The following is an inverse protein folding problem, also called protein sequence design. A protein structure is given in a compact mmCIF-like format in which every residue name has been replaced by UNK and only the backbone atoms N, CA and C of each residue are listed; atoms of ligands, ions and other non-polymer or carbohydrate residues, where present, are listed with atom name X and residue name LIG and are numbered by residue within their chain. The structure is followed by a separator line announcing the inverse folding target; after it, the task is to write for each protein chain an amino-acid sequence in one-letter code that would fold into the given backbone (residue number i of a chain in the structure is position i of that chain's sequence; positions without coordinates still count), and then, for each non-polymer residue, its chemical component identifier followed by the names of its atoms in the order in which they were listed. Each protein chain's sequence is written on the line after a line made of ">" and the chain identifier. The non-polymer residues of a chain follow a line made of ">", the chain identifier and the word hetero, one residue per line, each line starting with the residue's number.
data_IF_403918645749
#
_entry.id   IF_403918645749
#
_cell.length_a   1.000
_cell.length_b   1.000
_cell.length_c   1.000
_cell.angle_alpha   90.00
_cell.angle_beta   90.00
_cell.angle_gamma   90.00
#
_symmetry.space_group_name_H-M   'P 1'
#
loop_
_entity.id
_entity.type
_entity.pdbx_description
1 polymer ?
#
# COMPACT_ATOMS: atom_id res chain seq x y z
N UNK A 1 -6.38 -8.26 -16.61
CA UNK A 1 -5.72 -7.53 -16.45
C UNK A 1 -4.22 -7.82 -15.58
N UNK A 2 -4.55 -8.71 -14.63
CA UNK A 2 -3.11 -9.16 -13.82
C UNK A 2 -2.56 -10.06 -14.81
N UNK A 3 -2.78 -11.10 -15.51
CA UNK A 3 -1.93 -11.85 -16.24
C UNK A 3 -1.22 -11.20 -17.65
N UNK A 4 -2.13 -9.84 -18.39
CA UNK A 4 -1.27 -9.08 -19.15
C UNK A 4 0.17 -8.16 -18.32
N UNK A 5 -0.40 -7.94 -16.80
CA UNK A 5 0.56 -6.81 -16.58
C UNK A 5 1.61 -7.91 -16.16
N UNK A 6 1.64 -9.51 -16.21
CA UNK A 6 2.55 -10.33 -15.74
C UNK A 6 3.74 -10.30 -16.84
N UNK A 7 3.16 -10.25 -18.14
CA UNK A 7 3.88 -9.94 -19.32
C UNK A 7 4.36 -9.39 -19.48
N UNK A 8 4.51 -8.30 -18.63
CA UNK A 8 5.01 -6.85 -18.68
C UNK A 8 6.53 -7.04 -18.69
N UNK A 9 7.62 -6.72 -19.73
CA UNK A 9 8.71 -6.52 -19.48
C UNK A 9 9.36 -5.57 -18.32
N UNK A 10 10.82 -5.72 -17.42
CA UNK A 10 10.48 -5.39 -16.03
C UNK A 10 10.70 -3.66 -16.27
N UNK A 11 11.42 -3.23 -17.41
CA UNK A 11 11.47 -1.88 -17.39
C UNK A 11 10.47 -1.00 -17.56
N UNK A 12 8.97 -1.91 -18.08
CA UNK A 12 7.97 -1.14 -17.85
C UNK A 12 6.87 -1.39 -16.63
N UNK A 13 7.48 -2.29 -15.53
CA UNK A 13 7.26 -2.54 -14.30
C UNK A 13 8.29 -1.34 -13.60
N UNK A 14 9.32 -1.33 -13.91
CA UNK A 14 10.12 -0.39 -12.82
C UNK A 14 11.20 0.01 -13.52
N UNK A 15 11.85 0.77 -13.27
CA UNK A 15 13.39 1.20 -13.89
C UNK A 15 14.21 1.65 -11.78
N UNK A 16 15.41 2.26 -12.26
CA UNK A 16 16.33 2.53 -11.21
C UNK A 16 15.31 3.93 -10.46
N UNK A 17 15.31 4.98 -11.48
CA UNK A 17 14.46 6.16 -10.93
C UNK A 17 12.99 6.10 -10.64
N UNK A 18 12.14 5.01 -11.66
CA UNK A 18 10.99 5.15 -11.55
C UNK A 18 10.45 3.72 -11.29
N UNK A 19 9.10 3.95 -11.19
CA UNK A 19 7.87 3.09 -10.68
C UNK A 19 6.83 3.00 -11.53
N UNK A 20 6.24 1.72 -11.89
CA UNK A 20 4.68 1.89 -12.23
C UNK A 20 4.70 2.52 -13.80
N UNK A 21 5.68 2.12 -14.54
CA UNK A 21 6.11 2.80 -16.01
C UNK A 21 4.81 2.77 -16.83
N UNK A 22 4.29 1.42 -17.30
CA UNK A 22 3.61 1.29 -18.15
C UNK A 22 2.35 2.00 -17.80
N UNK A 23 1.72 1.89 -16.55
CA UNK A 23 0.41 2.04 -15.75
C UNK A 23 0.68 3.59 -15.84
N UNK A 24 1.58 4.67 -15.28
CA UNK A 24 1.95 5.96 -15.60
C UNK A 24 1.80 6.74 -17.12
N UNK A 25 2.50 5.88 -18.15
CA UNK A 25 2.44 6.43 -19.35
C UNK A 25 1.40 6.05 -20.29
N UNK A 26 0.18 4.84 -19.54
CA UNK A 26 -0.85 4.71 -19.87
C UNK A 26 -1.81 5.49 -19.78
N UNK A 27 -1.75 6.57 -18.59
CA UNK A 27 -2.94 7.47 -17.78
C UNK A 27 -2.72 9.01 -18.08
N UNK A 28 -1.35 9.07 -18.51
CA UNK A 28 -0.85 9.86 -18.86
C UNK A 28 -1.64 11.27 -20.03
N UNK A 29 -2.57 10.47 -20.86
CA UNK A 29 -3.77 11.02 -21.52
C UNK A 29 -4.74 11.06 -21.37
N UNK A 30 -5.08 10.47 -20.31
CA UNK A 30 -6.60 10.42 -19.77
C UNK A 30 -6.62 11.40 -18.09
N UNK A 31 -5.17 11.59 -17.68
CA UNK A 31 -5.88 12.07 -16.35
C UNK A 31 -4.50 13.04 -16.08
N UNK A 32 -4.99 14.30 -15.34
CA UNK A 32 -3.86 15.47 -14.61
C UNK A 32 -2.39 14.98 -14.53
N UNK A 33 -1.77 15.36 -14.76
CA UNK A 33 -0.22 15.65 -14.21
C UNK A 33 0.25 15.05 -13.06
N UNK A 34 -0.87 16.19 -11.87
CA UNK A 34 -0.98 15.72 -10.74
C UNK A 34 -1.21 14.49 -10.22
N UNK A 35 -1.87 13.48 -10.84
CA UNK A 35 -2.34 12.55 -10.29
C UNK A 35 -1.81 11.36 -11.08
N UNK A 36 -1.48 11.18 -11.95
CA UNK A 36 -0.49 10.12 -12.88
C UNK A 36 0.68 10.31 -12.34
N UNK A 37 1.07 11.53 -11.81
CA UNK A 37 2.97 11.74 -11.73
C UNK A 37 3.08 11.08 -10.32
N UNK A 38 1.77 11.47 -9.42
CA UNK A 38 1.84 11.40 -7.92
C UNK A 38 2.62 10.21 -7.35
N UNK A 39 3.66 10.57 -6.25
CA UNK A 39 3.87 8.96 -5.91
C UNK A 39 2.77 8.30 -5.27
N UNK A 40 3.39 7.06 -5.39
CA UNK A 40 2.79 5.83 -4.62
C UNK A 40 2.41 6.02 -2.93
N UNK A 41 1.54 6.85 -2.62
CA UNK A 41 1.34 6.27 -1.30
C UNK A 41 0.48 4.96 -0.51
N UNK A 42 0.58 4.53 0.50
CA UNK A 42 -0.36 3.13 0.40
C UNK A 42 -1.44 3.81 1.48
N UNK A 43 -3.34 3.45 1.17
CA UNK A 43 -3.84 4.19 1.42
C UNK A 43 -3.91 3.93 3.30
N UNK A 44 -3.56 3.08 3.79
CA UNK A 44 -3.63 3.29 5.14
C UNK A 44 -2.26 4.08 5.62
N UNK A 45 -1.01 4.74 4.86
CA UNK A 45 -0.46 5.97 5.32
C UNK A 45 -1.17 7.28 5.21
N UNK A 46 -2.17 7.17 4.07
CA UNK A 46 -2.62 8.37 3.58
C UNK A 46 -3.61 8.49 4.24
N UNK A 47 -4.44 7.92 5.13
CA UNK A 47 -5.85 7.97 5.86
C UNK A 47 -5.51 8.03 7.24
N UNK A 48 -3.83 7.92 7.40
CA UNK A 48 -3.59 7.31 8.74
C UNK A 48 -4.44 6.23 9.61
N UNK A 49 -5.06 4.99 8.76
CA UNK A 49 -5.52 3.96 9.54
C UNK A 49 -4.41 2.96 10.19
N UNK A 50 -3.14 2.94 9.51
CA UNK A 50 -2.32 2.52 10.20
C UNK A 50 -2.16 2.73 11.72
N UNK A 51 -1.98 4.29 11.74
CA UNK A 51 -1.84 4.83 13.23
C UNK A 51 -3.22 4.45 14.23
N UNK A 52 -4.51 4.25 13.42
CA UNK A 52 -5.88 4.26 14.43
C UNK A 52 -5.82 2.35 15.14
N UNK A 53 -5.22 1.66 13.52
CA UNK A 53 -4.90 0.53 14.04
C UNK A 53 -3.91 -0.25 15.19
N UNK A 54 -3.17 0.83 15.09
CA UNK A 54 -2.14 0.51 16.02
C UNK A 54 -2.44 0.85 17.73
N UNK A 55 -3.07 2.27 17.16
CA UNK A 55 -3.99 2.69 18.76
C UNK A 55 -4.70 1.33 19.34
N UNK A 56 -5.64 1.08 18.89
CA UNK A 56 -7.10 0.15 19.30
C UNK A 56 -6.08 -1.30 19.40
N UNK A 57 -4.38 -1.93 18.70
CA UNK A 57 -4.38 -3.02 19.46
C UNK A 57 -3.23 -2.48 20.86
N UNK A 58 -2.69 -1.20 20.88
CA UNK A 58 -1.96 -0.96 22.23
C UNK A 58 -3.36 -0.28 23.40
N UNK A 59 -4.22 -0.01 22.85
CA UNK A 59 -5.23 -0.01 23.84
C UNK A 59 -5.76 -1.36 24.58
N UNK A 60 -5.95 -2.81 23.98
CA UNK A 60 -5.83 -3.35 24.07
C UNK A 60 -4.96 -4.79 24.76
N UNK A 61 -3.80 -3.75 25.42
CA UNK A 61 -2.53 -4.47 25.22
C UNK A 61 -1.51 -5.17 24.72
N UNK A 62 -1.82 -4.78 23.59
CA UNK A 62 -0.65 -5.57 22.15
C UNK A 62 -0.06 -4.28 22.11
N UNK A 63 0.99 -4.45 22.74
CA UNK A 63 2.60 -4.17 22.73
C UNK A 63 3.11 -3.56 21.66
N UNK A 64 4.17 -2.58 21.54
CA UNK A 64 5.11 -2.50 20.24
C UNK A 64 5.57 -3.67 20.08
N UNK A 65 6.77 -3.76 21.24
CA UNK A 65 7.52 -5.10 21.43
C UNK A 65 7.33 -6.54 21.06
N UNK A 66 5.77 -7.02 20.81
CA UNK A 66 5.47 -8.10 20.79
C UNK A 66 5.54 -7.74 19.09
N UNK A 67 5.88 -8.53 18.39
CA UNK A 67 6.16 -8.95 17.00
C UNK A 67 4.48 -8.93 16.17
N UNK A 68 4.32 -8.10 15.19
CA UNK A 68 2.92 -7.98 14.48
C UNK A 68 1.93 -7.75 15.85
N UNK A 69 2.21 -7.15 16.40
CA UNK A 69 1.33 -6.60 17.77
C UNK A 69 -0.69 -6.39 16.90
N UNK A 70 -0.12 -5.21 15.84
CA UNK A 70 -1.61 -4.90 14.84
C UNK A 70 -2.00 -6.46 14.26
N UNK A 71 -1.46 -7.06 13.55
CA UNK A 71 -1.75 -8.54 12.89
C UNK A 71 -2.41 -9.13 14.76
N UNK A 72 -1.81 -9.41 15.44
CA UNK A 72 -1.80 -10.30 16.14
C UNK A 72 -3.89 -9.84 17.36
N UNK A 73 -3.45 -8.40 17.27
CA UNK A 73 -4.93 -7.68 17.93
C UNK A 73 -6.03 -8.06 16.80
N UNK A 74 -5.99 -7.99 15.45
CA UNK A 74 -6.97 -8.29 14.41
C UNK A 74 -7.58 -10.06 14.92
N UNK A 75 -6.14 -11.06 14.98
CA UNK A 75 -6.56 -12.14 14.84
C UNK A 75 -7.72 -12.67 16.08
N UNK A 76 -7.18 -12.05 17.15
CA UNK A 76 -7.35 -11.82 18.58
C UNK A 76 -8.83 -11.14 18.58
N UNK A 77 -9.67 -10.65 17.53
CA UNK A 77 -10.75 -10.33 17.56
C UNK A 77 -11.56 -11.04 16.39
N UNK A 78 -11.37 -11.96 15.40
CA UNK A 78 -11.75 -13.11 14.68
C UNK A 78 -12.30 -14.25 15.76
N UNK A 79 -11.43 -14.60 17.05
CA UNK A 79 -11.39 -15.48 17.18
C UNK A 79 -13.00 -15.44 18.26
N UNK A 80 -13.60 -14.50 19.33
CA UNK A 80 -14.31 -13.80 19.45
C UNK A 80 -15.44 -14.37 18.55
#
# INVERSE_FOLDING_TARGET
>A
VVAAALQLPDELLATPDERKVALRRAAADRLPASVWRADKKAVQYGTYVSRELDRLARQNGFKRRMDDHVGQYIESLLAE
#
